data_IF_916419039040
#
_entry.id   IF_916419039040
#
_cell.length_a   1.000
_cell.length_b   1.000
_cell.length_c   1.000
_cell.angle_alpha   90.00
_cell.angle_beta   90.00
_cell.angle_gamma   90.00
#
_symmetry.space_group_name_H-M   'P 1'
#
loop_
_entity.id
_entity.type
_entity.pdbx_description
1 polymer ?
#
# COMPACT_ATOMS: atom_id res chain seq x y z
N UNK A 1 -29.65 12.05 -40.82
CA UNK A 1 -29.38 11.78 -40.09
C UNK A 1 -29.34 10.45 -39.27
N UNK A 2 -28.91 11.24 -37.78
CA UNK A 2 -28.38 10.24 -36.63
C UNK A 2 -27.28 9.02 -36.73
N UNK A 3 -25.91 9.75 -36.24
CA UNK A 3 -24.81 9.05 -36.34
C UNK A 3 -25.93 8.61 -34.22
N UNK A 4 -25.30 7.38 -34.18
CA UNK A 4 -24.89 6.24 -33.23
C UNK A 4 -23.47 6.62 -32.28
N UNK A 5 -23.60 7.68 -31.15
CA UNK A 5 -22.68 8.01 -30.36
C UNK A 5 -22.46 6.87 -29.40
N UNK A 6 -21.73 5.61 -28.96
CA UNK A 6 -21.28 4.87 -28.41
C UNK A 6 -21.00 5.57 -26.85
N UNK A 7 -21.88 5.58 -25.82
CA UNK A 7 -21.40 5.80 -24.60
C UNK A 7 -21.12 4.78 -23.60
N UNK A 8 -20.21 4.44 -24.07
CA UNK A 8 -19.62 3.63 -22.76
C UNK A 8 -18.79 4.71 -21.66
N UNK A 9 -19.70 4.92 -20.95
CA UNK A 9 -19.08 5.75 -19.65
C UNK A 9 -18.02 4.40 -19.10
N UNK A 10 -16.87 4.22 -18.87
CA UNK A 10 -16.38 3.37 -18.19
C UNK A 10 -16.71 3.81 -16.54
N UNK A 11 -17.44 2.95 -15.57
CA UNK A 11 -17.96 2.93 -14.37
C UNK A 11 -16.31 3.13 -14.04
N UNK A 12 -16.55 3.77 -12.78
CA UNK A 12 -14.69 4.48 -12.52
C UNK A 12 -15.08 2.87 -11.67
N UNK A 13 -13.20 2.23 -12.21
CA UNK A 13 -12.83 0.83 -11.52
C UNK A 13 -13.05 1.96 -10.10
N UNK A 14 -13.56 1.25 -9.18
CA UNK A 14 -12.78 1.02 -7.47
C UNK A 14 -11.76 0.57 -7.47
N UNK A 15 -10.35 1.28 -7.50
CA UNK A 15 -9.23 1.23 -6.86
C UNK A 15 -8.99 1.39 -5.61
N UNK A 16 -9.64 0.16 -4.99
CA UNK A 16 -9.41 -0.38 -3.54
C UNK A 16 -7.53 -0.72 -3.18
N UNK A 17 -7.25 -0.02 -2.16
CA UNK A 17 -6.22 0.06 -1.70
C UNK A 17 -6.25 -0.28 -0.39
N UNK A 18 -5.64 -1.29 0.00
CA UNK A 18 -4.87 -1.68 1.65
C UNK A 18 -3.86 -1.32 1.89
N UNK A 19 -3.25 -0.97 2.84
CA UNK A 19 -1.99 -0.56 3.91
C UNK A 19 -1.97 -1.18 4.77
N UNK A 20 -0.91 -1.47 5.04
CA UNK A 20 -0.23 -2.15 6.77
C UNK A 20 1.09 -1.27 7.01
N UNK A 21 0.83 -0.89 7.98
CA UNK A 21 1.57 0.08 8.56
C UNK A 21 1.28 1.64 8.67
N UNK A 22 0.91 1.94 9.79
CA UNK A 22 0.58 3.56 9.76
C UNK A 22 1.34 4.61 10.28
N UNK A 23 2.89 4.12 9.94
CA UNK A 23 4.11 5.11 9.93
C UNK A 23 4.14 6.00 9.08
N UNK A 24 5.22 6.97 9.13
CA UNK A 24 5.09 8.03 8.31
C UNK A 24 4.61 8.02 7.11
N UNK A 25 5.55 6.83 6.20
CA UNK A 25 4.93 6.34 4.73
C UNK A 25 3.69 6.24 4.78
N UNK A 26 3.07 4.86 5.20
CA UNK A 26 1.89 4.52 4.92
C UNK A 26 0.73 5.67 5.09
N UNK A 27 0.96 6.80 6.70
CA UNK A 27 -0.02 7.78 6.57
C UNK A 27 0.18 8.27 5.31
N UNK A 28 1.13 9.26 5.08
CA UNK A 28 1.53 10.02 3.94
C UNK A 28 0.88 9.41 2.70
N UNK A 29 1.09 8.06 2.74
CA UNK A 29 0.01 7.40 1.15
C UNK A 29 -0.90 7.45 1.44
N UNK A 30 -1.89 6.94 2.28
CA UNK A 30 -3.27 6.78 2.70
C UNK A 30 -3.87 8.26 2.78
N UNK A 31 -3.38 8.95 3.37
CA UNK A 31 -3.79 10.67 3.02
C UNK A 31 -3.89 10.89 1.49
N UNK A 32 -2.28 10.84 0.72
CA UNK A 32 -2.63 11.29 -0.79
C UNK A 32 -4.06 10.50 -1.13
N UNK A 33 -4.18 9.32 -1.18
CA UNK A 33 -4.80 8.16 -1.32
C UNK A 33 -6.75 8.81 -1.40
N UNK A 34 -7.27 9.00 0.04
CA UNK A 34 -8.20 9.67 0.48
C UNK A 34 -8.08 10.94 0.00
N UNK A 35 -7.25 11.59 -0.06
CA UNK A 35 -7.39 13.54 -0.84
C UNK A 35 -8.26 12.80 -2.32
N UNK A 36 -7.26 12.20 -3.03
CA UNK A 36 -7.57 11.88 -4.51
C UNK A 36 -9.63 11.24 -4.42
N UNK A 37 -9.80 10.97 -3.20
CA UNK A 37 -11.48 10.57 -3.23
C UNK A 37 -11.33 9.28 -3.88
N UNK A 38 -9.69 8.30 -3.84
CA UNK A 38 -9.68 6.80 -3.70
C UNK A 38 -10.02 6.07 -2.61
N UNK A 39 -10.52 5.15 -3.09
CA UNK A 39 -10.84 3.70 -1.90
C UNK A 39 -9.32 3.31 -0.82
N UNK A 40 -9.65 3.85 0.43
CA UNK A 40 -8.01 3.60 0.83
C UNK A 40 -8.89 2.73 2.30
N UNK A 41 -7.95 1.62 2.47
CA UNK A 41 -7.84 1.24 4.19
C UNK A 41 -6.40 1.07 4.56
N UNK A 42 -6.78 1.22 5.94
CA UNK A 42 -5.10 1.16 6.71
C UNK A 42 -5.24 0.55 7.87
N UNK A 43 -4.27 -0.17 8.01
CA UNK A 43 -4.07 -1.23 8.94
C UNK A 43 -2.82 -1.03 9.70
N UNK A 44 -2.81 -0.57 11.49
CA UNK A 44 -2.08 -1.06 12.59
C UNK A 44 -2.26 -1.38 13.44
N UNK A 45 -1.31 -2.19 13.89
CA UNK A 45 -1.57 -2.75 15.18
C UNK A 45 -1.44 -2.20 16.54
N UNK A 46 -0.82 -0.60 16.30
CA UNK A 46 -1.05 0.46 17.23
C UNK A 46 -1.82 1.55 16.89
N UNK A 47 -3.36 1.48 17.40
CA UNK A 47 -4.09 2.33 17.84
C UNK A 47 -3.48 4.04 17.66
N UNK A 48 -2.55 4.48 18.24
CA UNK A 48 -2.13 5.70 18.48
C UNK A 48 -0.83 5.95 17.04
N UNK A 49 -0.99 5.41 16.09
CA UNK A 49 -0.26 5.25 14.72
C UNK A 49 -1.18 6.19 14.01
N UNK A 50 -2.64 5.80 14.05
CA UNK A 50 -3.69 6.89 13.60
C UNK A 50 -3.69 8.25 13.57
N UNK A 51 -2.78 8.78 14.80
CA UNK A 51 -2.90 10.28 15.06
C UNK A 51 -2.02 11.00 13.94
N UNK A 52 -1.45 10.23 13.07
CA UNK A 52 -0.54 10.77 11.85
C UNK A 52 -1.96 10.69 10.42
N UNK A 53 -2.80 10.11 10.50
CA UNK A 53 -4.60 10.38 9.96
C UNK A 53 -4.55 11.90 9.91
N UNK A 54 -4.45 12.92 9.52
CA UNK A 54 -4.88 13.75 9.94
C UNK A 54 -6.86 13.69 10.21
N UNK A 55 -7.27 15.14 10.25
CA UNK A 55 -8.83 14.70 10.37
C UNK A 55 -9.57 15.10 9.29
N UNK A 56 -8.66 15.48 8.10
CA UNK A 56 -9.47 15.03 6.75
C UNK A 56 -9.21 13.67 5.91
N UNK A 57 -8.73 13.14 6.72
CA UNK A 57 -8.82 11.90 6.15
C UNK A 57 -10.07 10.58 6.45
N UNK A 58 -10.43 10.27 4.76
CA UNK A 58 -12.04 10.17 4.59
C UNK A 58 -11.72 8.51 4.34
N UNK A 59 -10.96 7.91 4.58
CA UNK A 59 -10.54 5.91 4.48
C UNK A 59 -11.03 5.45 5.59
N UNK A 60 -10.85 4.45 5.77
CA UNK A 60 -10.82 3.06 6.55
C UNK A 60 -9.69 3.34 7.79
N UNK A 61 -9.80 3.19 8.98
CA UNK A 61 -8.57 2.89 9.58
C UNK A 61 -8.64 1.65 10.34
N UNK A 62 -8.27 0.58 10.53
CA UNK A 62 -8.32 -0.88 11.33
C UNK A 62 -7.42 -0.78 12.46
N UNK A 63 -7.38 -0.87 13.40
CA UNK A 63 -6.28 -2.13 14.35
C UNK A 63 -6.15 -3.12 14.46
N UNK A 64 -5.36 -4.01 14.05
CA UNK A 64 -5.17 -5.03 13.25
C UNK A 64 -3.21 -5.55 13.04
N UNK A 65 -2.99 -6.48 13.16
CA UNK A 65 -1.39 -6.75 12.80
C UNK A 65 -2.28 -7.48 11.46
N UNK A 66 -1.60 -7.12 10.78
CA UNK A 66 -1.19 -7.65 9.40
C UNK A 66 -0.57 -8.98 8.96
N UNK A 67 0.06 -9.50 9.92
CA UNK A 67 0.19 -11.08 9.73
C UNK A 67 -0.77 -12.06 10.15
N UNK A 68 -2.09 -11.23 10.69
CA UNK A 68 -2.92 -12.15 11.03
C UNK A 68 -3.83 -12.17 9.60
N UNK A 69 -4.18 -13.92 8.95
CA UNK A 69 -5.37 -13.62 8.25
C UNK A 69 -6.24 -13.37 7.99
N UNK A 70 -6.49 -13.52 9.24
CA UNK A 70 -8.47 -13.13 9.71
C UNK A 70 -8.49 -11.38 9.64
N UNK A 71 -7.92 -10.77 10.24
CA UNK A 71 -7.50 -9.23 10.34
C UNK A 71 -7.43 -8.81 8.55
N UNK A 72 -7.22 -9.59 7.94
CA UNK A 72 -6.61 -8.94 6.52
C UNK A 72 -7.87 -9.54 5.61
N UNK A 73 -8.64 -10.57 6.00
CA UNK A 73 -10.26 -11.21 5.37
C UNK A 73 -11.16 -9.92 6.01
N UNK A 74 -11.13 -9.24 7.06
CA UNK A 74 -12.37 -8.16 7.99
C UNK A 74 -11.39 -7.15 6.79
N UNK A 75 -10.64 -6.97 6.62
CA UNK A 75 -10.16 -5.78 5.97
C UNK A 75 -10.41 -5.87 4.14
N UNK A 76 -11.29 -7.37 3.62
CA UNK A 76 -11.39 -7.34 2.54
C UNK A 76 -10.63 -7.38 1.65
N UNK A 77 -8.93 -8.10 1.63
CA UNK A 77 -7.99 -7.71 0.75
C UNK A 77 -8.28 -8.73 -0.51
N UNK A 78 -9.16 -9.48 -0.50
CA UNK A 78 -9.72 -9.92 -2.21
C UNK A 78 -10.31 -8.61 -3.20
N UNK A 79 -10.99 -7.62 -2.49
CA UNK A 79 -11.50 -6.83 -3.20
C UNK A 79 -9.98 -6.02 -3.81
N UNK A 80 -8.78 -5.91 -2.70
CA UNK A 80 -8.15 -4.93 -2.99
C UNK A 80 -7.41 -5.10 -4.29
N UNK A 81 -7.08 -4.32 -5.01
CA UNK A 81 -6.21 -3.80 -6.47
C UNK A 81 -4.46 -3.81 -6.55
N UNK A 82 -4.18 -3.12 -5.11
CA UNK A 82 -3.05 -2.79 -4.26
C UNK A 82 -3.02 -3.34 -3.33
N UNK A 83 -2.18 -4.07 -2.70
CA UNK A 83 -1.89 -4.27 -1.30
C UNK A 83 -0.07 -3.48 -1.32
N UNK A 84 -0.17 -2.50 0.27
CA UNK A 84 0.65 -2.01 0.41
C UNK A 84 1.70 -2.33 1.58
N UNK A 85 2.82 -3.38 2.14
CA UNK A 85 3.19 -3.27 3.36
C UNK A 85 4.03 -2.36 3.35
N UNK A 86 4.06 -1.45 4.40
CA UNK A 86 5.18 -0.51 4.86
C UNK A 86 5.08 -0.25 6.06
N UNK A 87 4.92 -1.49 6.95
CA UNK A 87 5.42 -1.07 8.35
C UNK A 87 6.94 -0.59 9.16
N UNK A 88 7.62 -0.97 9.75
CA UNK A 88 8.54 -0.65 10.35
C UNK A 88 9.71 -2.12 10.27
N UNK A 89 9.10 -3.36 10.02
CA UNK A 89 9.88 -4.45 9.92
C UNK A 89 9.69 -5.01 8.29
N UNK A 90 11.37 -5.50 7.75
CA UNK A 90 11.27 -5.31 6.18
C UNK A 90 10.45 -8.05 6.51
N UNK A 91 11.01 -8.21 7.78
CA UNK A 91 10.44 -9.45 7.57
C UNK A 91 8.68 -9.48 7.63
N UNK A 92 8.42 -8.62 8.56
CA UNK A 92 6.87 -8.59 8.50
C UNK A 92 6.25 -7.84 6.66
N UNK A 93 6.83 -6.67 6.24
CA UNK A 93 6.39 -6.78 5.31
C UNK A 93 6.81 -7.75 4.17
N UNK A 94 7.57 -8.83 4.20
CA UNK A 94 7.48 -10.02 3.27
C UNK A 94 6.33 -10.76 3.38
N UNK A 95 5.95 -11.16 4.48
CA UNK A 95 5.68 -11.71 5.10
C UNK A 95 3.84 -11.67 4.69
N UNK A 96 3.58 -10.21 5.23
CA UNK A 96 2.57 -9.81 4.60
C UNK A 96 2.21 -9.63 3.06
N UNK A 97 3.27 -9.57 2.31
CA UNK A 97 3.04 -9.59 0.92
C UNK A 97 2.93 -10.95 0.10
N UNK A 98 3.60 -11.78 0.55
CA UNK A 98 3.56 -13.11 0.15
C UNK A 98 1.90 -13.58 0.46
N UNK A 99 1.38 -13.34 1.82
CA UNK A 99 0.14 -13.40 1.87
C UNK A 99 -0.91 -12.80 1.00
N UNK A 100 -0.79 -11.24 0.53
CA UNK A 100 -1.67 -11.29 -0.08
C UNK A 100 -1.14 -11.72 -1.36
N UNK A 101 -0.44 -11.71 -1.81
CA UNK A 101 0.07 -12.61 -3.09
C UNK A 101 -0.27 -14.12 -3.01
N UNK A 102 -0.34 -15.08 -2.39
CA UNK A 102 -0.36 -16.79 -2.80
C UNK A 102 -1.61 -16.49 -2.12
N UNK A 103 -2.34 -16.36 -1.34
CA UNK A 103 -3.54 -16.81 -0.59
C UNK A 103 -4.57 -15.72 -0.91
N UNK A 104 -4.49 -14.21 -1.22
CA UNK A 104 -5.38 -13.25 -1.37
C UNK A 104 -5.34 -13.37 -2.97
N UNK A 105 -4.19 -13.54 -3.96
CA UNK A 105 -4.31 -13.00 -5.29
C UNK A 105 -4.79 -11.94 -5.66
N UNK A 106 -3.80 -10.84 -4.72
CA UNK A 106 -3.86 -9.47 -5.06
C UNK A 106 -3.18 -8.98 -6.48
N UNK A 107 -3.30 -8.92 -7.20
CA UNK A 107 -2.94 -7.97 -8.21
C UNK A 107 -1.54 -7.53 -8.55
N UNK A 108 -2.19 -6.43 -7.43
CA UNK A 108 -0.15 -5.55 -7.09
C UNK A 108 0.18 -5.50 -5.16
N UNK A 109 0.96 -5.81 -5.26
CA UNK A 109 1.70 -6.05 -3.95
C UNK A 109 3.10 -5.33 -4.19
N UNK A 110 3.59 -4.33 -3.26
CA UNK A 110 4.19 -3.49 -2.87
C UNK A 110 4.51 -3.46 -1.39
N UNK A 111 5.82 -3.83 -1.35
CA UNK A 111 6.89 -3.77 0.21
C UNK A 111 7.31 -2.97 0.53
N UNK A 112 7.68 -2.39 1.56
CA UNK A 112 8.43 -1.35 1.96
C UNK A 112 10.04 -2.26 2.04
N UNK A 113 11.17 -1.97 1.85
CA UNK A 113 12.58 -2.85 2.52
C UNK A 113 13.38 -1.48 2.53
N UNK A 114 14.18 -1.74 3.87
CA UNK A 114 15.24 -1.01 4.39
C UNK A 114 16.36 -1.34 4.33
N UNK A 115 16.56 -2.95 4.47
CA UNK A 115 17.98 -3.68 4.18
C UNK A 115 17.84 -3.93 2.42
N UNK A 116 18.82 -3.41 2.20
CA UNK A 116 18.66 -3.55 0.60
C UNK A 116 19.46 -4.68 0.10
N UNK A 117 20.04 -5.73 1.27
CA UNK A 117 20.77 -7.27 0.89
C UNK A 117 19.21 -7.74 1.17
N UNK A 118 18.13 -7.61 1.39
CA UNK A 118 16.99 -8.28 1.30
C UNK A 118 16.02 -8.29 0.05
N UNK A 119 16.24 -7.61 -0.72
CA UNK A 119 15.80 -7.19 -2.15
C UNK A 119 15.57 -8.30 -2.76
N UNK A 120 16.53 -9.27 -3.10
CA UNK A 120 16.35 -10.61 -4.08
C UNK A 120 15.51 -11.19 -3.41
N UNK A 121 14.90 -11.45 -1.89
CA UNK A 121 14.09 -12.43 -1.37
C UNK A 121 12.74 -11.62 -1.81
N UNK A 122 12.44 -10.16 -1.50
CA UNK A 122 11.20 -9.69 -2.33
C UNK A 122 11.22 -10.16 -3.78
N UNK A 123 12.24 -9.56 -4.61
CA UNK A 123 11.91 -10.38 -5.98
C UNK A 123 11.76 -11.75 -6.42
N UNK A 124 12.58 -12.56 -5.71
CA UNK A 124 12.04 -13.78 -5.56
C UNK A 124 10.63 -14.39 -5.35
N UNK A 125 9.83 -13.73 -4.25
CA UNK A 125 8.56 -13.71 -3.89
C UNK A 125 7.62 -13.02 -4.94
N UNK A 126 8.06 -12.37 -6.31
CA UNK A 126 7.64 -11.62 -7.33
C UNK A 126 7.29 -10.31 -6.39
N UNK A 127 7.54 -9.98 -5.14
CA UNK A 127 6.84 -8.69 -4.63
C UNK A 127 7.64 -7.11 -5.22
N UNK A 128 7.38 -6.33 -5.66
CA UNK A 128 7.45 -4.74 -5.71
C UNK A 128 8.48 -4.29 -4.71
N UNK A 129 9.15 -4.06 -4.77
CA UNK A 129 9.64 -2.86 -3.43
C UNK A 129 10.40 -1.30 -3.62
N UNK A 130 9.77 -0.99 -2.31
CA UNK A 130 10.47 0.52 -2.13
C UNK A 130 11.34 0.57 -0.84
N UNK A 131 12.15 1.42 -1.28
CA UNK A 131 13.52 1.34 -0.83
C UNK A 131 13.72 3.03 -0.57
N UNK A 132 13.14 3.19 0.45
CA UNK A 132 12.82 4.52 1.16
C UNK A 132 14.42 5.53 0.94
N UNK A 133 15.31 4.67 1.77
CA UNK A 133 16.73 5.34 2.02
C UNK A 133 17.41 5.45 0.32
N UNK A 134 17.43 4.38 -0.57
CA UNK A 134 17.98 4.24 -1.63
C UNK A 134 17.31 5.68 -2.70
N UNK A 135 16.08 5.57 -2.80
CA UNK A 135 15.05 6.64 -3.27
C UNK A 135 15.38 8.32 -3.05
N UNK A 136 15.75 8.04 -1.63
CA UNK A 136 15.86 9.43 -0.96
C UNK A 136 17.42 10.11 -1.20
N UNK A 137 18.60 8.92 -1.42
CA UNK A 137 19.58 9.26 -1.76
C UNK A 137 19.82 9.55 -3.19
N UNK A 138 19.34 8.83 -3.86
CA UNK A 138 19.22 8.81 -5.79
C UNK A 138 18.74 10.56 -5.75
N UNK A 139 17.64 11.15 -5.11
CA UNK A 139 16.83 12.53 -5.39
C UNK A 139 18.33 13.30 -4.82
N UNK A 140 18.95 12.84 -3.55
CA UNK A 140 19.85 13.59 -2.75
C UNK A 140 21.20 13.77 -4.35
N UNK A 141 21.76 12.94 -4.70
CA UNK A 141 23.12 13.14 -5.88
C UNK A 141 22.66 13.85 -7.09
N UNK A 142 21.43 14.09 -7.13
CA UNK A 142 20.94 15.13 -8.48
C UNK A 142 20.96 16.76 -7.68
N UNK A 143 21.59 16.78 -6.82
CA UNK A 143 22.06 18.56 -6.14
C UNK A 143 23.22 18.54 -6.00
N UNK A 144 24.23 17.03 -5.66
CA UNK A 144 25.47 17.06 -5.28
C UNK A 144 26.11 16.73 -6.41
N UNK A 145 25.60 16.81 -7.81
CA UNK A 145 26.41 16.37 -9.11
C UNK A 145 26.99 18.10 -9.72
N UNK A 146 26.32 19.08 -9.00
CA UNK A 146 26.47 20.89 -9.60
C UNK A 146 27.65 20.63 -9.75
#
# INVERSE_FOLDING_TARGET
>A
MKRGLNFFGQQPVKNYTLIVGCGSLGAGIARNLSNQGKDVQILDKNAQSFRRLSGSYGGLSTVADGTDLDALREANIRSATTMLAVTDSDSTNLMIAQMAKELFGVPKVVARVYDTEREAAFRDAGVDTICPAALSAKEADKYLEQ
#
